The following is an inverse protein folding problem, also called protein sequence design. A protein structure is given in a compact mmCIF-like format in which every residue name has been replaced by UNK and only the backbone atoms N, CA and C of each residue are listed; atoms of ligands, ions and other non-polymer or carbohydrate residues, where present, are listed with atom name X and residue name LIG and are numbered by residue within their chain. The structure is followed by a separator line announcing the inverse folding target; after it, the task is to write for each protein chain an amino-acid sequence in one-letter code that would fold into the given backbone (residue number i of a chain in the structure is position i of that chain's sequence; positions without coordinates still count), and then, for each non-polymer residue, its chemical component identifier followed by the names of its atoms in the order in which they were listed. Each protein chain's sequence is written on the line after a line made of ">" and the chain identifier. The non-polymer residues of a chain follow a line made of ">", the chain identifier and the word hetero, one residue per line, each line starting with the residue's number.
data_IF_944843095862
#
_entry.id   IF_944843095862
#
_cell.length_a   1.000
_cell.length_b   1.000
_cell.length_c   1.000
_cell.angle_alpha   90.00
_cell.angle_beta   90.00
_cell.angle_gamma   90.00
#
_symmetry.space_group_name_H-M   'P 1'
#
loop_
_entity.id
_entity.type
_entity.pdbx_description
1 polymer ?
#
# COMPACT_ATOMS: atom_id res chain seq x y z
N UNK A 1 46.85 -54.31 -15.13
CA UNK A 1 45.28 -54.47 -15.09
C UNK A 1 44.50 -53.34 -15.91
N UNK A 2 44.05 -53.40 -17.03
CA UNK A 2 43.68 -52.22 -17.36
C UNK A 2 42.04 -52.51 -18.12
N UNK A 3 40.97 -51.30 -18.11
CA UNK A 3 39.95 -51.07 -19.01
C UNK A 3 38.47 -51.99 -18.12
N UNK A 4 37.42 -51.11 -18.16
CA UNK A 4 36.64 -49.81 -19.35
C UNK A 4 36.05 -49.13 -18.16
N UNK A 5 35.44 -47.64 -17.93
CA UNK A 5 34.98 -46.56 -19.23
C UNK A 5 33.80 -47.34 -19.48
N UNK A 6 32.46 -46.43 -18.99
CA UNK A 6 31.08 -46.11 -19.88
C UNK A 6 30.45 -45.08 -19.47
N UNK A 7 30.91 -44.27 -20.62
CA UNK A 7 30.49 -43.30 -21.29
C UNK A 7 28.96 -43.08 -21.53
N UNK A 8 27.92 -42.40 -20.91
CA UNK A 8 26.65 -41.86 -21.73
C UNK A 8 26.55 -41.14 -21.90
N UNK A 9 26.94 -40.76 -22.96
CA UNK A 9 26.17 -39.19 -23.66
C UNK A 9 24.76 -40.08 -24.33
N UNK A 10 23.80 -38.63 -23.98
CA UNK A 10 22.62 -38.48 -24.16
C UNK A 10 22.05 -36.64 -24.64
N UNK A 11 23.18 -36.58 -26.14
CA UNK A 11 22.63 -35.34 -26.93
C UNK A 11 21.04 -35.95 -26.96
N UNK A 12 20.38 -34.46 -26.23
CA UNK A 12 18.95 -34.29 -26.96
C UNK A 12 19.04 -32.83 -27.50
N UNK A 13 19.13 -32.65 -28.57
CA UNK A 13 19.34 -31.34 -28.81
C UNK A 13 17.22 -31.42 -28.97
N UNK A 14 16.99 -30.33 -29.07
CA UNK A 14 15.72 -29.20 -29.17
C UNK A 14 15.65 -28.32 -27.71
N UNK A 15 16.32 -27.24 -28.66
CA UNK A 15 15.93 -25.92 -28.51
C UNK A 15 14.14 -25.51 -28.49
N UNK A 16 13.87 -25.95 -27.49
CA UNK A 16 12.29 -25.14 -27.52
C UNK A 16 12.45 -24.23 -26.73
N UNK A 17 12.18 -22.77 -27.59
CA UNK A 17 11.60 -21.31 -27.57
C UNK A 17 10.77 -21.78 -26.22
N UNK A 18 11.15 -21.97 -24.91
CA UNK A 18 10.23 -21.59 -23.82
C UNK A 18 10.41 -20.23 -23.74
N UNK A 19 9.88 -19.02 -24.21
CA UNK A 19 10.23 -17.97 -23.20
C UNK A 19 9.10 -18.09 -22.27
N UNK A 20 9.64 -18.02 -21.27
CA UNK A 20 9.21 -17.94 -20.23
C UNK A 20 8.89 -16.66 -20.16
N UNK A 21 8.16 -16.49 -19.78
CA UNK A 21 6.66 -15.39 -19.66
C UNK A 21 6.99 -16.01 -17.80
N UNK A 22 7.77 -14.89 -17.19
CA UNK A 22 8.26 -14.35 -15.91
C UNK A 22 6.99 -13.96 -15.57
N UNK A 23 6.25 -14.08 -14.66
CA UNK A 23 5.34 -13.06 -14.18
C UNK A 23 6.15 -11.46 -14.30
N UNK A 24 5.72 -10.78 -14.42
CA UNK A 24 6.53 -9.19 -14.26
C UNK A 24 6.26 -8.87 -13.01
N UNK A 25 7.55 -9.23 -12.25
CA UNK A 25 7.65 -8.83 -11.19
C UNK A 25 7.41 -7.06 -11.28
N UNK A 26 5.83 -6.63 -10.96
CA UNK A 26 5.94 -5.22 -10.84
C UNK A 26 6.07 -4.98 -9.92
N UNK A 27 7.64 -4.25 -9.81
CA UNK A 27 8.24 -3.30 -8.71
C UNK A 27 7.54 -2.30 -8.63
N UNK A 28 7.52 -1.33 -7.16
CA UNK A 28 6.87 -0.40 -6.86
C UNK A 28 6.84 0.65 -7.74
N UNK A 29 7.41 0.76 -8.92
CA UNK A 29 7.50 1.69 -9.97
C UNK A 29 6.23 1.85 -11.07
N UNK A 30 5.79 -0.38 -11.21
CA UNK A 30 5.03 0.17 -11.78
C UNK A 30 3.78 0.03 -11.05
N UNK A 31 3.35 0.01 -9.95
CA UNK A 31 2.08 0.04 -9.28
C UNK A 31 1.47 1.49 -9.82
N UNK A 32 0.11 1.51 -10.24
CA UNK A 32 -0.79 2.28 -10.66
C UNK A 32 -1.53 2.95 -9.97
N UNK A 33 -1.34 4.19 -9.57
CA UNK A 33 -1.90 4.62 -8.29
C UNK A 33 -3.28 6.36 -9.09
N UNK A 34 -4.28 5.99 -9.07
CA UNK A 34 -5.61 6.93 -9.18
C UNK A 34 -5.27 7.64 -7.85
N UNK A 35 -4.50 8.42 -8.07
CA UNK A 35 -4.85 9.89 -6.51
C UNK A 35 -5.72 11.16 -7.23
N UNK A 36 -5.24 12.37 -6.92
CA UNK A 36 -6.21 13.54 -7.11
C UNK A 36 -6.44 13.95 -8.55
N UNK A 37 -5.31 13.62 -9.57
CA UNK A 37 -5.32 13.74 -10.32
C UNK A 37 -6.69 12.94 -11.11
N UNK A 38 -7.14 12.01 -10.91
CA UNK A 38 -7.98 11.12 -11.40
C UNK A 38 -8.17 10.00 -12.91
N UNK A 39 -6.80 10.52 -12.78
CA UNK A 39 -6.10 9.92 -13.93
C UNK A 39 -5.21 8.61 -13.92
N UNK A 40 -5.51 6.97 -14.38
CA UNK A 40 -4.22 6.08 -14.22
C UNK A 40 -2.99 6.42 -14.72
N UNK A 41 -1.98 6.72 -13.42
CA UNK A 41 -0.46 6.37 -14.08
C UNK A 41 0.55 5.72 -13.33
N UNK A 42 1.36 5.49 -13.88
CA UNK A 42 2.83 4.79 -12.67
C UNK A 42 2.99 5.70 -11.80
N UNK A 43 3.26 5.09 -10.73
CA UNK A 43 3.86 6.05 -9.85
C UNK A 43 5.42 6.39 -9.87
N UNK A 44 6.18 6.05 -10.82
CA UNK A 44 7.03 6.14 -11.96
C UNK A 44 6.70 8.05 -12.47
N UNK A 45 5.91 8.03 -13.32
CA UNK A 45 5.46 8.96 -13.88
C UNK A 45 4.88 10.06 -13.17
N UNK A 46 4.70 10.15 -11.76
CA UNK A 46 3.55 11.17 -11.25
C UNK A 46 4.50 12.13 -10.44
N UNK A 47 4.50 13.12 -11.02
CA UNK A 47 5.18 14.52 -10.13
C UNK A 47 4.76 14.78 -8.80
N UNK A 48 3.88 14.29 -7.76
CA UNK A 48 3.66 13.99 -6.74
C UNK A 48 4.42 13.10 -5.78
N UNK A 49 4.65 13.26 -5.04
CA UNK A 49 5.03 12.06 -3.61
C UNK A 49 3.79 11.38 -3.11
N UNK A 50 3.70 10.07 -3.87
CA UNK A 50 2.92 9.15 -3.46
C UNK A 50 3.35 7.78 -2.44
N UNK A 51 2.43 7.43 -1.96
CA UNK A 51 2.73 5.79 -1.39
C UNK A 51 1.87 5.00 -1.22
N UNK A 52 1.74 4.20 -1.86
CA UNK A 52 0.93 2.86 -1.97
C UNK A 52 1.13 1.74 -0.70
N UNK A 53 0.34 1.57 -0.50
CA UNK A 53 0.10 0.71 1.02
C UNK A 53 -0.30 -0.91 0.33
N UNK A 54 0.50 -1.24 -0.50
CA UNK A 54 -0.22 -2.72 -0.92
C UNK A 54 -0.71 -3.88 0.09
N UNK A 55 -1.74 -4.96 -0.72
CA UNK A 55 -2.65 -5.71 0.01
C UNK A 55 -2.23 -6.33 0.92
N UNK A 56 -0.88 -7.06 0.49
CA UNK A 56 -0.39 -8.20 1.08
C UNK A 56 0.53 -7.66 2.48
N UNK A 57 0.93 -5.99 2.10
CA UNK A 57 1.27 -5.43 3.43
C UNK A 57 0.69 -5.33 4.94
N UNK A 58 -0.81 -4.98 4.27
CA UNK A 58 -2.13 -4.52 5.05
C UNK A 58 -2.18 -6.12 5.35
N UNK A 59 -2.21 -7.28 4.96
CA UNK A 59 -2.81 -8.33 5.15
C UNK A 59 -2.00 -9.16 6.42
N UNK A 60 -0.64 -8.65 6.14
CA UNK A 60 0.63 -9.34 6.67
C UNK A 60 0.68 -8.23 7.90
N UNK A 61 -0.02 -7.03 8.57
CA UNK A 61 0.24 -5.87 9.33
C UNK A 61 -0.12 -6.58 10.57
N UNK A 62 0.44 -6.39 11.73
CA UNK A 62 0.60 -6.93 13.27
C UNK A 62 -0.59 -5.83 13.92
N UNK A 63 -1.59 -4.90 13.07
CA UNK A 63 -2.21 -3.45 13.52
C UNK A 63 -3.22 -4.17 13.68
N UNK A 64 -4.58 -4.01 14.45
CA UNK A 64 -5.76 -4.54 14.66
C UNK A 64 -6.89 -3.26 13.72
N UNK A 65 -5.85 -2.08 13.32
CA UNK A 65 -6.99 -0.81 13.21
C UNK A 65 -6.40 0.06 12.22
N UNK A 66 -6.70 0.45 11.19
CA UNK A 66 -6.12 1.16 9.72
C UNK A 66 -5.55 2.52 10.29
N UNK A 67 -5.91 3.06 11.24
CA UNK A 67 -4.98 4.03 12.20
C UNK A 67 -3.45 3.62 12.21
N UNK A 68 -3.74 3.00 13.49
CA UNK A 68 -2.45 1.86 14.07
C UNK A 68 -1.54 1.70 12.03
N UNK A 69 -1.95 1.23 11.48
CA UNK A 69 -1.61 0.54 10.15
C UNK A 69 -0.63 2.01 9.54
N UNK A 70 -1.34 3.04 9.10
CA UNK A 70 -1.31 3.96 8.41
C UNK A 70 -0.36 5.26 9.29
N UNK A 71 -0.13 4.91 10.52
CA UNK A 71 0.80 5.49 11.16
C UNK A 71 2.26 5.19 11.22
N UNK A 72 2.31 4.13 10.75
CA UNK A 72 3.84 3.46 10.36
C UNK A 72 3.97 3.81 8.55
N UNK A 73 3.08 4.64 7.68
CA UNK A 73 3.65 5.43 6.67
C UNK A 73 4.29 6.68 6.69
N UNK A 74 5.44 6.72 6.41
CA UNK A 74 6.00 7.70 6.40
C UNK A 74 5.39 9.27 5.83
N UNK A 75 5.07 10.03 7.01
CA UNK A 75 4.61 11.27 6.43
C UNK A 75 3.12 11.59 6.86
N UNK A 76 2.71 10.37 7.52
CA UNK A 76 0.91 10.33 7.80
C UNK A 76 1.15 10.27 9.62
N UNK A 77 0.49 11.07 10.13
CA UNK A 77 0.33 11.11 11.49
C UNK A 77 -1.39 11.67 11.84
N UNK A 78 -1.52 11.16 12.57
CA UNK A 78 -2.38 11.55 13.56
C UNK A 78 -2.43 12.71 14.64
N UNK A 79 -3.21 13.57 14.96
CA UNK A 79 -3.10 14.52 15.98
C UNK A 79 -3.11 13.77 17.72
N UNK A 80 -3.35 13.37 17.47
CA UNK A 80 -2.91 12.60 18.83
C UNK A 80 -2.27 10.90 18.68
N UNK A 81 -1.38 10.47 19.70
CA UNK A 81 -0.90 9.03 19.22
C UNK A 81 -1.62 7.98 19.72
N UNK A 82 -3.39 8.23 20.35
CA UNK A 82 -3.94 7.31 20.81
C UNK A 82 -4.53 6.22 19.54
N UNK A 83 -4.83 5.17 20.06
CA UNK A 83 -5.78 4.29 18.58
C UNK A 83 -6.95 4.79 18.65
N UNK A 84 -7.51 5.07 17.29
CA UNK A 84 -9.25 5.01 17.28
C UNK A 84 -9.67 3.87 18.40
N UNK A 85 -9.09 3.06 18.61
CA UNK A 85 -9.64 1.78 19.52
C UNK A 85 -10.59 2.89 20.35
N UNK A 86 -10.07 3.35 21.15
CA UNK A 86 -10.10 4.05 22.33
C UNK A 86 -10.22 5.49 23.02
N UNK A 87 -9.68 6.53 21.57
CA UNK A 87 -9.63 7.92 21.24
C UNK A 87 -11.01 8.43 21.08
N UNK A 88 -11.45 9.62 21.62
CA UNK A 88 -12.55 9.86 20.98
C UNK A 88 -12.35 10.33 19.67
N UNK A 89 -13.54 10.31 18.52
CA UNK A 89 -13.16 10.56 17.13
C UNK A 89 -12.23 12.36 16.62
N UNK A 90 -12.92 12.73 17.35
CA UNK A 90 -12.80 14.34 17.23
C UNK A 90 -10.79 14.99 17.45
N UNK A 91 -10.64 13.85 17.82
CA UNK A 91 -8.68 13.77 18.17
C UNK A 91 -7.91 12.92 17.52
N UNK A 92 -8.42 12.81 16.06
CA UNK A 92 -8.03 11.96 15.04
C UNK A 92 -8.66 12.34 14.19
N UNK A 93 -7.69 13.64 13.71
CA UNK A 93 -7.42 14.49 12.61
C UNK A 93 -6.27 14.21 11.89
N UNK A 94 -6.42 14.12 10.45
CA UNK A 94 -5.40 14.15 10.00
C UNK A 94 -4.19 14.66 9.35
N UNK A 95 -2.79 14.49 9.87
CA UNK A 95 -2.08 15.66 9.30
C UNK A 95 -0.95 14.71 8.28
N UNK A 96 -0.48 15.02 7.43
CA UNK A 96 0.44 14.77 6.06
C UNK A 96 1.09 16.01 6.19
N UNK A 97 2.42 15.11 6.47
CA UNK A 97 3.94 15.86 6.39
C UNK A 97 4.22 16.90 7.43
N UNK A 98 3.21 17.14 8.72
CA UNK A 98 3.24 17.88 9.80
C UNK A 98 2.71 19.18 9.54
N UNK A 99 1.83 19.14 8.23
CA UNK A 99 0.58 19.97 7.72
C UNK A 99 -0.58 20.13 8.72
N UNK A 100 -1.11 20.97 9.35
CA UNK A 100 -2.33 21.02 9.96
C UNK A 100 -2.36 20.15 11.08
N UNK A 101 -1.59 19.72 12.17
CA UNK A 101 -1.63 19.19 13.29
C UNK A 101 -2.78 19.28 14.13
N UNK A 102 -4.09 19.32 14.06
CA UNK A 102 -5.28 19.30 14.87
C UNK A 102 -6.06 18.38 14.94
N UNK A 103 -7.37 18.16 15.98
CA UNK A 103 -7.81 17.43 16.08
C UNK A 103 -8.99 17.26 15.07
N UNK A 104 -9.07 18.52 14.35
CA UNK A 104 -9.88 18.88 13.16
C UNK A 104 -9.47 18.21 11.78
N UNK A 105 -8.56 17.98 11.49
CA UNK A 105 -7.95 17.23 10.41
C UNK A 105 -7.93 18.31 9.22
N UNK A 106 -6.94 18.52 8.77
CA UNK A 106 -7.22 19.73 7.35
C UNK A 106 -6.80 18.62 5.92
N UNK A 107 -6.87 17.27 5.89
CA UNK A 107 -6.14 16.40 4.87
C UNK A 107 -7.56 15.93 4.62
N UNK A 108 -7.62 15.96 2.83
CA UNK A 108 -8.81 14.99 2.13
C UNK A 108 -8.27 13.66 2.83
N UNK A 109 -9.55 12.50 2.90
CA UNK A 109 -9.56 11.42 2.72
C UNK A 109 -10.58 10.89 2.53
N UNK A 110 -10.30 9.96 1.19
CA UNK A 110 -11.15 9.34 0.84
C UNK A 110 -11.56 7.89 0.27
N UNK A 111 -12.66 7.10 0.29
CA UNK A 111 -12.95 6.08 0.42
C UNK A 111 -13.69 6.04 -1.30
N UNK A 112 -13.01 5.60 -1.94
CA UNK A 112 -13.57 5.16 -3.46
C UNK A 112 -14.31 6.50 -4.15
N UNK A 113 -13.23 7.68 -3.93
CA UNK A 113 -14.06 8.44 -4.38
C UNK A 113 -14.88 9.53 -3.47
N UNK A 114 -14.99 9.04 -2.28
CA UNK A 114 -16.44 9.55 -1.52
C UNK A 114 -15.53 10.07 -0.51
N UNK A 115 -15.41 11.38 0.48
CA UNK A 115 -15.55 12.15 1.63
C UNK A 115 -15.64 11.21 2.92
N UNK A 116 -14.88 10.89 3.94
CA UNK A 116 -14.49 9.95 4.96
C UNK A 116 -14.79 11.23 6.18
N UNK A 117 -13.97 12.24 5.64
CA UNK A 117 -14.09 13.41 6.75
C UNK A 117 -15.44 13.45 7.10
N UNK A 118 -15.25 14.21 8.75
CA UNK A 118 -16.69 14.81 8.92
C UNK A 118 -16.73 15.90 8.37
N UNK A 119 -17.95 16.58 8.06
CA UNK A 119 -18.46 17.80 7.52
C UNK A 119 -17.96 19.08 8.22
N UNK A 120 -18.23 18.98 9.83
CA UNK A 120 -17.95 20.17 10.14
C UNK A 120 -16.74 20.05 10.63
N UNK A 121 -16.01 18.96 11.40
CA UNK A 121 -15.38 18.71 12.01
C UNK A 121 -13.69 18.01 11.65
N UNK A 122 -14.30 17.44 10.45
CA UNK A 122 -12.88 17.32 9.22
C UNK A 122 -11.71 16.25 9.89
N UNK A 123 -12.35 15.44 10.86
CA UNK A 123 -11.71 14.49 11.96
C UNK A 123 -12.30 12.97 11.13
N UNK A 124 -11.58 11.60 11.04
CA UNK A 124 -12.07 10.33 10.38
C UNK A 124 -12.52 9.45 11.50
N UNK A 125 -13.85 8.94 11.13
CA UNK A 125 -13.87 7.33 12.41
C UNK A 125 -13.07 6.53 11.72
N UNK A 126 -11.88 6.60 12.15
CA UNK A 126 -11.27 5.10 11.56
C UNK A 126 -11.49 3.52 12.00
N UNK A 127 -11.97 3.74 13.54
CA UNK A 127 -12.70 2.48 13.83
C UNK A 127 -13.73 1.89 13.13
N UNK A 128 -14.28 2.70 12.62
CA UNK A 128 -15.53 1.76 11.40
C UNK A 128 -15.21 1.69 10.08
N UNK A 129 -13.92 1.93 9.75
CA UNK A 129 -13.42 1.00 8.47
C UNK A 129 -12.19 0.07 8.64
N UNK A 130 -13.12 -1.41 8.42
CA UNK A 130 -12.16 -2.13 8.41
C UNK A 130 -11.61 -2.66 7.76
N UNK A 131 -10.36 -3.43 7.65
CA UNK A 131 -9.07 -3.91 6.78
C UNK A 131 -9.91 -4.75 5.84
N UNK A 132 -11.06 -5.59 5.49
CA UNK A 132 -11.55 -6.28 4.94
C UNK A 132 -12.39 -5.18 3.78
N UNK A 133 -12.26 -4.26 4.17
CA UNK A 133 -12.68 -2.90 2.79
C UNK A 133 -12.09 -2.36 2.28
N UNK A 134 -10.73 -2.77 2.68
CA UNK A 134 -9.32 -2.12 1.65
C UNK A 134 -8.76 -2.89 0.93
N UNK A 135 -8.53 -2.58 -0.64
CA UNK A 135 -8.07 -3.17 -1.66
C UNK A 135 -6.48 -3.23 -1.14
N UNK A 136 -6.03 -1.85 -1.20
CA UNK A 136 -4.58 -1.68 -1.20
C UNK A 136 -4.22 -0.36 -0.18
#
# INVERSE_FOLDING_TARGET
>A
MHVPVLLFALLFAGQNDQKQTQPRQEGPADEIVVTAAKVEQPISETVSLVTAVPRERIANSPFLLLDDLLRSVPGFSLFRRSSSLVAHPTTQGVSLRGIGPSGAGRSLVLFDGIPLNDPVGGWVYWNRIPFAAISR
#
